data_IF_289218333532
#
_entry.id   IF_289218333532
#
_cell.length_a   1.000
_cell.length_b   1.000
_cell.length_c   1.000
_cell.angle_alpha   90.00
_cell.angle_beta   90.00
_cell.angle_gamma   90.00
#
_symmetry.space_group_name_H-M   'P 1'
#
loop_
_entity.id
_entity.type
_entity.pdbx_description
1 polymer ?
#
# COMPACT_ATOMS: atom_id res chain seq x y z
N UNK A 1 -41.83 12.82 34.92
CA UNK A 1 -42.06 13.32 33.24
C UNK A 1 -40.49 13.51 33.37
N UNK A 2 -40.07 13.29 32.04
CA UNK A 2 -38.47 12.89 31.25
C UNK A 2 -38.36 14.36 30.44
N UNK A 3 -37.10 14.49 30.49
CA UNK A 3 -36.72 14.54 28.70
C UNK A 3 -35.72 13.38 28.92
N UNK A 4 -35.46 12.81 27.94
CA UNK A 4 -34.30 11.59 28.08
C UNK A 4 -34.11 12.03 26.43
N UNK A 5 -32.24 12.38 26.31
CA UNK A 5 -31.59 12.82 25.11
C UNK A 5 -30.79 12.33 25.29
N UNK A 6 -30.69 10.60 25.14
CA UNK A 6 -29.71 9.94 24.53
C UNK A 6 -29.14 10.51 22.86
N UNK A 7 -28.41 11.01 21.91
CA UNK A 7 -27.85 10.75 20.88
C UNK A 7 -26.43 10.83 20.63
N UNK A 8 -25.99 9.80 21.13
CA UNK A 8 -24.67 9.50 20.00
C UNK A 8 -23.09 10.55 19.73
N UNK A 9 -22.84 10.87 20.51
CA UNK A 9 -21.77 11.22 20.18
C UNK A 9 -20.26 9.84 19.19
N UNK A 10 -20.84 9.79 18.01
CA UNK A 10 -19.99 8.97 16.97
C UNK A 10 -20.33 9.56 15.79
N UNK A 11 -20.12 10.53 14.71
CA UNK A 11 -20.04 10.51 13.76
C UNK A 11 -18.96 12.08 13.45
N UNK A 12 -17.98 12.01 12.97
CA UNK A 12 -17.01 12.21 12.12
C UNK A 12 -15.35 12.24 12.32
N UNK A 13 -14.85 11.43 12.40
CA UNK A 13 -13.44 10.80 11.89
C UNK A 13 -13.47 9.62 11.14
N UNK A 14 -14.55 9.99 10.23
CA UNK A 14 -14.27 9.03 8.94
C UNK A 14 -13.54 9.62 7.98
N UNK A 15 -12.09 8.98 8.21
CA UNK A 15 -11.01 8.96 7.06
C UNK A 15 -11.23 9.42 5.67
N UNK A 16 -10.65 10.63 5.54
CA UNK A 16 -9.89 11.21 4.35
C UNK A 16 -9.34 9.23 3.48
N UNK A 17 -9.01 8.51 4.27
CA UNK A 17 -8.45 7.11 3.73
C UNK A 17 -9.55 6.15 2.76
N UNK A 18 -10.82 6.56 3.87
CA UNK A 18 -11.86 5.39 2.82
C UNK A 18 -12.17 6.01 1.75
N UNK A 19 -12.19 7.37 1.65
CA UNK A 19 -12.85 8.13 0.41
C UNK A 19 -11.89 7.59 -0.94
N UNK A 20 -10.68 7.48 -0.78
CA UNK A 20 -9.65 7.38 -2.05
C UNK A 20 -9.51 5.23 -1.93
N UNK A 21 -9.99 4.87 -1.23
CA UNK A 21 -10.09 3.39 -1.47
C UNK A 21 -11.41 2.68 -2.00
N UNK A 22 -12.55 3.13 -1.64
CA UNK A 22 -13.40 2.53 -2.02
C UNK A 22 -14.06 3.31 -3.07
N UNK A 23 -13.37 4.19 -3.67
CA UNK A 23 -13.55 4.72 -4.93
C UNK A 23 -13.55 3.99 -6.24
N UNK A 24 -12.91 2.45 -5.49
CA UNK A 24 -12.68 1.43 -6.54
C UNK A 24 -12.94 0.22 -6.32
N UNK A 25 -14.43 0.03 -5.23
CA UNK A 25 -14.65 -1.10 -5.11
C UNK A 25 -16.37 -0.77 -4.41
N UNK A 26 -17.02 -0.99 -5.38
CA UNK A 26 -18.58 -1.18 -5.84
C UNK A 26 -19.20 -0.54 -6.81
N UNK A 27 -19.07 -1.45 -7.71
CA UNK A 27 -19.45 -1.35 -9.21
C UNK A 27 -19.21 -2.21 -10.59
N UNK A 28 -20.07 -3.67 -9.61
CA UNK A 28 -19.28 -4.73 -10.38
C UNK A 28 -20.19 -4.55 -12.08
N UNK A 29 -18.96 -5.03 -12.86
CA UNK A 29 -19.89 -6.08 -14.03
C UNK A 29 -18.56 -6.62 -14.46
N UNK A 30 -18.48 -7.74 -13.76
CA UNK A 30 -17.90 -9.20 -14.10
C UNK A 30 -17.61 -9.61 -15.41
N UNK A 31 -16.00 -8.88 -16.11
CA UNK A 31 -15.45 -9.75 -17.42
C UNK A 31 -14.48 -10.35 -17.39
N UNK A 32 -13.81 -11.13 -16.31
CA UNK A 32 -12.99 -11.94 -17.08
C UNK A 32 -13.06 -11.81 -18.00
N UNK A 33 -12.03 -11.07 -19.19
CA UNK A 33 -12.13 -11.27 -20.84
C UNK A 33 -10.56 -11.27 -20.88
N UNK A 34 -10.17 -12.14 -20.59
CA UNK A 34 -8.71 -11.87 -21.90
C UNK A 34 -8.46 -10.89 -22.56
N UNK A 35 -6.80 -10.03 -22.26
CA UNK A 35 -6.22 -9.26 -23.43
C UNK A 35 -6.50 -9.18 -24.74
N UNK A 36 -7.55 -8.31 -24.93
CA UNK A 36 -7.94 -7.86 -25.98
C UNK A 36 -6.75 -7.14 -26.60
N UNK A 37 -5.56 -7.34 -27.03
CA UNK A 37 -5.16 -6.80 -28.09
C UNK A 37 -6.19 -5.65 -28.75
N UNK A 38 -6.41 -4.36 -28.74
CA UNK A 38 -6.97 -3.80 -29.33
C UNK A 38 -6.59 -3.36 -31.33
N UNK A 39 -7.41 -4.30 -31.43
CA UNK A 39 -7.81 -4.65 -32.92
C UNK A 39 -8.59 -3.38 -33.51
N UNK A 40 -7.59 -2.39 -33.42
CA UNK A 40 -7.53 -1.43 -34.82
C UNK A 40 -7.00 -1.70 -36.12
N UNK A 41 -7.49 -2.70 -36.71
CA UNK A 41 -7.55 -3.37 -37.62
C UNK A 41 -8.81 -2.46 -38.43
N UNK A 42 -8.50 -1.29 -39.31
CA UNK A 42 -9.24 -0.97 -39.59
C UNK A 42 -8.80 -0.50 -41.18
N UNK A 43 -8.38 -1.99 -42.02
CA UNK A 43 -8.62 -1.75 -42.88
C UNK A 43 -7.76 -1.15 -44.44
N UNK A 44 -6.77 -2.56 -44.72
CA UNK A 44 -5.91 -2.70 -45.86
C UNK A 44 -6.13 -3.82 -45.82
N UNK A 45 -6.77 -4.74 -46.96
CA UNK A 45 -6.41 -6.04 -47.72
C UNK A 45 -5.16 -7.02 -47.18
N UNK A 46 -6.02 -8.51 -46.67
CA UNK A 46 -5.65 -9.96 -46.86
C UNK A 46 -4.03 -9.85 -47.80
N UNK A 47 -3.09 -9.95 -46.43
CA UNK A 47 -1.72 -10.49 -46.69
C UNK A 47 -1.17 -10.34 -45.51
N UNK A 48 -0.71 -11.92 -44.80
CA UNK A 48 0.04 -11.72 -43.32
C UNK A 48 0.44 -11.00 -43.01
N UNK A 49 0.98 -9.81 -42.14
CA UNK A 49 1.37 -8.39 -41.59
C UNK A 49 2.51 -9.03 -41.47
N UNK A 50 3.77 -9.03 -41.97
CA UNK A 50 4.91 -9.02 -42.05
C UNK A 50 5.57 -7.71 -40.75
N UNK A 51 5.40 -8.58 -39.63
CA UNK A 51 6.15 -7.79 -38.24
C UNK A 51 7.22 -7.18 -38.01
N UNK A 52 7.87 -6.44 -37.52
CA UNK A 52 8.80 -5.88 -37.31
C UNK A 52 9.74 -7.00 -36.21
N UNK A 53 8.67 -7.50 -35.68
CA UNK A 53 9.70 -8.95 -35.16
C UNK A 53 9.73 -10.16 -35.81
N UNK A 54 9.08 -9.96 -37.21
CA UNK A 54 9.61 -11.15 -38.21
C UNK A 54 10.41 -10.86 -38.82
N UNK A 55 11.01 -9.53 -39.02
CA UNK A 55 12.00 -8.58 -40.04
C UNK A 55 13.21 -9.13 -38.61
N UNK A 56 13.49 -9.24 -37.52
CA UNK A 56 13.52 -9.52 -36.74
C UNK A 56 14.58 -10.92 -36.39
N UNK A 57 13.47 -11.62 -37.04
CA UNK A 57 13.93 -13.21 -36.72
C UNK A 57 14.62 -13.56 -37.99
N UNK A 58 14.17 -12.68 -39.21
CA UNK A 58 15.42 -12.65 -40.47
C UNK A 58 16.57 -12.60 -40.44
N UNK A 59 16.73 -11.66 -39.82
CA UNK A 59 18.33 -10.95 -39.31
C UNK A 59 19.07 -11.75 -38.65
N UNK A 60 18.30 -12.40 -37.49
CA UNK A 60 19.30 -13.46 -36.49
C UNK A 60 19.27 -14.81 -37.15
N UNK A 61 18.15 -15.03 -38.14
CA UNK A 61 18.85 -16.29 -39.06
C UNK A 61 19.91 -15.71 -40.13
N UNK A 62 20.25 -15.30 -40.65
CA UNK A 62 21.29 -14.44 -41.49
C UNK A 62 22.22 -15.20 -41.14
N UNK A 63 23.11 -16.22 -42.54
CA UNK A 63 24.58 -16.56 -41.90
C UNK A 63 25.69 -15.45 -41.35
N UNK A 64 26.54 -15.49 -40.31
CA UNK A 64 27.37 -14.57 -39.47
C UNK A 64 28.21 -14.08 -40.51
N UNK A 65 28.47 -14.58 -41.74
CA UNK A 65 29.72 -14.16 -42.48
C UNK A 65 29.44 -13.55 -43.72
N UNK A 66 28.38 -13.11 -43.93
CA UNK A 66 27.75 -12.31 -44.42
C UNK A 66 27.70 -10.56 -44.40
N UNK A 67 28.54 -10.27 -45.52
CA UNK A 67 28.51 -8.84 -45.29
C UNK A 67 27.17 -7.55 -45.02
N UNK A 68 27.40 -6.91 -44.29
CA UNK A 68 26.38 -5.75 -43.97
C UNK A 68 25.57 -5.31 -44.97
N UNK A 69 26.19 -5.42 -45.70
CA UNK A 69 24.97 -4.49 -47.37
C UNK A 69 24.31 -5.83 -48.06
N UNK A 70 25.09 -7.10 -47.70
CA UNK A 70 24.56 -8.00 -48.34
C UNK A 70 23.33 -8.90 -47.40
N UNK A 71 23.68 -8.82 -45.98
CA UNK A 71 22.70 -8.90 -44.94
C UNK A 71 21.17 -8.19 -45.51
N UNK A 72 21.60 -6.59 -45.72
CA UNK A 72 20.36 -5.84 -45.96
C UNK A 72 19.57 -5.96 -47.43
N UNK A 73 20.50 -6.23 -48.14
CA UNK A 73 19.86 -6.69 -49.48
C UNK A 73 18.98 -8.10 -49.01
N UNK A 74 19.16 -8.97 -48.69
CA UNK A 74 18.81 -10.75 -48.63
C UNK A 74 17.30 -10.22 -47.76
N UNK A 75 17.73 -9.16 -46.74
CA UNK A 75 16.25 -8.77 -45.68
C UNK A 75 15.01 -8.18 -47.02
N UNK A 76 15.99 -6.97 -47.46
CA UNK A 76 15.15 -5.89 -48.28
C UNK A 76 14.12 -6.88 -49.25
N UNK A 77 14.94 -7.83 -50.00
CA UNK A 77 14.49 -8.96 -51.12
C UNK A 77 13.34 -9.70 -50.56
N UNK A 78 13.53 -9.95 -49.11
CA UNK A 78 12.71 -10.82 -48.69
C UNK A 78 11.68 -10.23 -48.12
N UNK A 79 11.81 -9.03 -47.44
CA UNK A 79 10.48 -8.31 -47.40
C UNK A 79 9.58 -7.59 -48.26
N UNK A 80 10.28 -7.67 -49.60
CA UNK A 80 9.65 -7.28 -50.72
C UNK A 80 8.66 -8.17 -51.59
N UNK A 81 9.55 -9.54 -51.64
CA UNK A 81 8.92 -11.04 -51.89
C UNK A 81 7.65 -11.22 -51.04
N UNK A 82 7.65 -10.74 -49.76
CA UNK A 82 6.56 -11.25 -48.87
C UNK A 82 5.68 -10.07 -49.21
N UNK A 83 5.41 -8.84 -49.89
CA UNK A 83 4.57 -8.18 -50.49
C UNK A 83 4.71 -7.27 -49.56
N UNK A 84 6.04 -6.72 -48.94
CA UNK A 84 6.02 -5.23 -48.08
C UNK A 84 6.72 -4.24 -49.00
N UNK A 85 5.70 -3.29 -48.25
CA UNK A 85 6.45 -1.71 -48.80
C UNK A 85 7.87 -1.28 -47.79
N UNK A 86 9.19 -1.11 -48.32
CA UNK A 86 9.95 -0.80 -47.25
C UNK A 86 9.92 0.51 -46.77
N UNK A 87 9.52 1.53 -47.19
CA UNK A 87 8.83 3.07 -46.92
C UNK A 87 8.01 2.77 -45.98
N UNK A 88 7.03 2.07 -45.82
CA UNK A 88 5.79 2.62 -45.28
C UNK A 88 5.83 1.50 -44.17
N UNK A 89 7.22 -0.04 -44.30
CA UNK A 89 7.27 -0.75 -43.00
C UNK A 89 8.52 0.50 -42.08
N UNK A 90 9.20 0.77 -42.68
CA UNK A 90 10.57 2.12 -42.14
C UNK A 90 9.64 3.13 -41.21
N UNK A 91 8.41 3.70 -41.88
CA UNK A 91 7.67 4.70 -41.15
C UNK A 91 6.88 3.96 -40.10
N UNK A 92 6.29 2.88 -40.50
CA UNK A 92 5.54 2.20 -39.32
C UNK A 92 6.14 2.09 -37.81
N UNK A 93 7.51 1.34 -38.11
CA UNK A 93 8.36 0.98 -37.22
C UNK A 93 9.04 2.17 -36.53
N UNK A 94 8.93 3.21 -36.96
CA UNK A 94 9.22 4.78 -36.50
C UNK A 94 7.95 4.98 -35.74
N UNK A 95 6.75 4.82 -35.97
CA UNK A 95 5.80 5.56 -35.27
C UNK A 95 5.60 4.64 -33.92
N UNK A 96 5.94 3.67 -34.23
CA UNK A 96 5.57 2.49 -33.05
C UNK A 96 6.82 3.07 -32.17
N UNK A 97 8.08 2.95 -32.60
CA UNK A 97 8.99 3.42 -31.57
C UNK A 97 8.67 4.78 -30.71
N UNK A 98 8.19 5.63 -31.91
CA UNK A 98 8.06 6.85 -30.65
C UNK A 98 6.77 6.56 -30.17
N UNK A 99 5.86 5.81 -30.65
CA UNK A 99 4.11 5.62 -29.45
C UNK A 99 4.84 4.98 -28.07
N UNK A 100 6.32 3.99 -28.53
CA UNK A 100 6.33 3.15 -27.18
C UNK A 100 7.82 3.68 -26.29
N UNK A 101 8.41 4.84 -26.65
CA UNK A 101 9.20 6.00 -26.14
C UNK A 101 8.54 6.87 -25.39
N UNK A 102 7.24 7.32 -25.59
CA UNK A 102 6.18 7.65 -25.23
C UNK A 102 5.33 6.79 -23.73
N UNK A 103 5.03 5.91 -24.07
CA UNK A 103 4.63 5.06 -23.02
C UNK A 103 5.71 4.70 -22.24
N UNK A 104 6.78 4.77 -22.44
CA UNK A 104 8.10 4.30 -21.20
C UNK A 104 8.17 5.86 -20.55
N UNK A 105 8.12 7.16 -21.22
CA UNK A 105 7.90 8.10 -20.50
C UNK A 105 6.94 8.47 -19.60
N UNK A 106 5.91 8.50 -19.93
CA UNK A 106 4.75 8.52 -19.12
C UNK A 106 4.59 7.15 -17.91
N UNK A 107 5.53 6.33 -18.15
CA UNK A 107 5.28 4.84 -17.27
C UNK A 107 6.44 4.94 -16.38
N UNK A 108 7.22 6.28 -16.68
CA UNK A 108 8.21 6.58 -15.87
C UNK A 108 7.88 7.70 -14.49
N UNK A 109 7.23 9.05 -15.67
CA UNK A 109 6.63 9.55 -14.99
C UNK A 109 5.08 9.10 -13.82
N UNK A 110 4.41 8.19 -13.89
CA UNK A 110 3.54 7.54 -12.81
C UNK A 110 4.24 6.77 -11.93
N UNK A 111 5.52 6.53 -12.31
CA UNK A 111 6.48 5.79 -10.56
C UNK A 111 6.85 6.73 -10.42
N UNK A 112 7.37 7.81 -10.88
CA UNK A 112 7.49 9.14 -9.89
C UNK A 112 6.31 9.73 -9.26
N UNK A 113 5.19 9.81 -9.16
CA UNK A 113 3.94 10.45 -8.93
C UNK A 113 3.79 9.33 -8.35
N UNK A 114 3.84 8.27 -7.78
CA UNK A 114 3.52 6.85 -7.21
C UNK A 114 4.40 7.42 -5.66
N UNK A 115 5.61 7.38 -6.12
CA UNK A 115 6.86 7.51 -5.10
C UNK A 115 6.78 8.55 -4.47
N UNK A 116 6.37 9.71 -4.84
CA UNK A 116 6.18 10.93 -4.23
C UNK A 116 5.26 11.62 -3.33
N UNK A 117 3.79 10.62 -3.54
CA UNK A 117 2.68 10.13 -2.81
C UNK A 117 2.83 9.78 -1.59
N UNK A 118 3.45 8.25 -2.02
CA UNK A 118 3.74 7.45 -0.90
C UNK A 118 4.60 8.40 -0.11
N UNK A 119 6.03 8.98 -0.48
CA UNK A 119 6.66 9.58 0.94
C UNK A 119 5.81 10.69 1.64
N UNK A 120 5.16 11.69 0.90
CA UNK A 120 4.45 12.28 1.41
C UNK A 120 3.53 11.72 2.44
N UNK A 121 2.93 10.56 2.32
CA UNK A 121 1.92 9.65 3.00
C UNK A 121 2.46 9.19 4.48
N UNK A 122 3.85 8.61 4.24
CA UNK A 122 4.65 7.87 5.57
C UNK A 122 5.19 10.03 6.24
N UNK A 123 5.66 10.93 5.49
CA UNK A 123 5.94 11.64 5.98
C UNK A 123 4.71 12.36 7.54
N UNK A 124 3.60 12.21 6.81
CA UNK A 124 2.52 12.59 7.49
C UNK A 124 2.27 11.75 8.79
N UNK A 125 2.06 10.69 8.06
CA UNK A 125 1.69 9.24 9.51
C UNK A 125 2.94 9.68 10.76
N UNK A 126 4.30 9.60 9.95
CA UNK A 126 5.56 10.11 10.84
C UNK A 126 5.38 11.28 11.99
N UNK A 127 4.87 12.39 11.08
CA UNK A 127 4.28 13.66 12.42
C UNK A 127 3.36 13.11 13.19
N UNK A 128 2.42 12.52 12.86
CA UNK A 128 1.20 11.86 13.42
C UNK A 128 1.37 11.23 14.82
N UNK A 129 2.62 10.05 14.35
CA UNK A 129 2.89 9.56 15.42
C UNK A 129 3.47 9.79 16.63
N UNK A 130 4.45 10.37 16.15
CA UNK A 130 5.36 11.48 17.42
C UNK A 130 4.78 12.73 17.98
N UNK A 131 3.67 13.15 17.32
CA UNK A 131 2.44 14.34 17.97
C UNK A 131 1.85 13.18 18.89
N UNK A 132 1.40 12.12 18.35
CA UNK A 132 0.53 11.46 19.43
C UNK A 132 1.48 11.19 20.62
N UNK A 133 2.78 10.47 20.25
CA UNK A 133 3.60 10.31 21.47
C UNK A 133 4.33 11.58 22.60
N UNK A 134 4.45 12.65 22.18
CA UNK A 134 3.85 13.79 22.66
C UNK A 134 3.25 13.81 23.64
N UNK A 135 1.83 14.36 23.41
CA UNK A 135 0.75 14.20 23.55
C UNK A 135 0.77 13.22 24.83
N UNK A 136 1.07 11.82 24.52
CA UNK A 136 0.83 10.70 25.49
C UNK A 136 1.94 11.09 26.88
N UNK A 137 2.95 11.42 26.48
CA UNK A 137 4.30 11.63 27.35
C UNK A 137 3.56 12.71 28.49
N UNK A 138 2.98 13.78 27.64
CA UNK A 138 2.21 14.91 28.37
C UNK A 138 0.90 14.66 29.29
N UNK A 139 0.65 13.78 28.69
CA UNK A 139 -1.00 12.82 29.83
C UNK A 139 -0.25 12.16 31.15
N UNK A 140 0.92 11.08 30.69
CA UNK A 140 1.27 10.46 31.63
C UNK A 140 2.17 11.33 32.73
N UNK A 141 2.65 12.30 32.11
CA UNK A 141 3.35 13.35 33.24
C UNK A 141 2.01 13.85 33.96
N UNK A 142 1.56 14.51 33.52
CA UNK A 142 0.06 15.17 34.22
C UNK A 142 -0.57 14.29 35.19
N UNK A 143 -0.52 12.84 34.54
CA UNK A 143 -0.95 12.32 35.89
C UNK A 143 -0.09 11.62 37.39
N UNK A 144 1.18 11.50 36.42
CA UNK A 144 1.81 10.96 37.71
C UNK A 144 2.13 12.02 38.94
N UNK A 145 1.77 13.19 38.38
CA UNK A 145 2.01 14.71 39.10
C UNK A 145 0.48 14.91 40.01
N UNK A 146 -0.99 13.98 39.42
CA UNK A 146 -1.68 14.07 40.45
C UNK A 146 -1.90 12.66 41.26
N UNK A 147 -0.97 11.73 41.32
CA UNK A 147 -0.98 10.73 41.68
C UNK A 147 -0.13 11.05 42.94
N UNK A 148 0.80 11.59 42.44
CA UNK A 148 1.98 12.11 43.40
C UNK A 148 1.22 13.27 44.80
N UNK A 149 0.41 14.17 43.99
CA UNK A 149 -0.30 14.80 44.66
C UNK A 149 -1.25 14.17 46.08
N UNK A 150 -1.66 13.17 45.46
CA UNK A 150 -2.66 12.20 46.22
C UNK A 150 -1.87 11.22 47.38
N UNK A 151 -0.91 10.93 46.74
CA UNK A 151 -0.05 10.21 47.67
C UNK A 151 0.36 11.23 48.85
N UNK A 152 0.34 12.32 48.45
CA UNK A 152 1.00 13.30 49.63
C UNK A 152 -0.34 13.41 50.68
N UNK A 153 -1.14 14.13 49.85
CA UNK A 153 -2.29 13.82 51.13
C UNK A 153 -2.85 12.62 51.74
N UNK A 154 -2.29 11.50 51.34
CA UNK A 154 -2.84 10.69 51.95
C UNK A 154 -1.81 10.65 53.14
N UNK A 155 -0.90 10.55 53.10
CA UNK A 155 0.73 11.11 54.12
C UNK A 155 -0.21 11.52 55.21
N UNK A 156 -1.15 13.04 54.93
CA UNK A 156 -1.23 13.76 55.42
C UNK A 156 -2.53 13.11 56.92
N UNK A 157 -3.75 12.66 55.60
CA UNK A 157 -4.35 11.67 56.59
C UNK A 157 -4.01 10.94 57.55
N UNK A 158 -2.80 10.41 57.16
CA UNK A 158 -2.80 9.10 57.84
C UNK A 158 -1.59 9.49 58.80
N UNK A 159 -1.32 10.65 59.10
CA UNK A 159 -0.77 11.59 60.13
C UNK A 159 -1.62 12.18 61.23
N UNK A 160 -2.72 12.58 60.50
CA UNK A 160 -3.95 12.71 61.25
C UNK A 160 -4.19 11.67 62.22
N UNK A 161 -4.70 10.41 61.29
CA UNK A 161 -5.14 9.32 61.72
C UNK A 161 -4.35 8.55 62.83
N UNK A 162 -3.04 8.89 62.92
CA UNK A 162 -1.87 8.23 63.96
C UNK A 162 -2.40 9.61 65.08
N UNK A 163 -2.41 10.61 64.63
CA UNK A 163 -2.60 11.47 66.32
C UNK A 163 -3.71 11.48 67.09
N UNK A 164 -4.73 10.71 66.53
CA UNK A 164 -6.33 10.19 66.75
C UNK A 164 -6.10 9.05 67.27
N UNK A 165 -5.30 8.04 67.28
CA UNK A 165 -4.83 6.74 67.98
C UNK A 165 -5.75 5.73 67.19
N UNK A 166 -6.16 6.21 65.55
CA UNK A 166 -7.10 5.53 64.84
C UNK A 166 -6.22 4.46 64.41
N UNK A 167 -5.79 3.48 64.75
CA UNK A 167 -5.07 2.56 63.75
C UNK A 167 -5.98 1.47 63.00
N UNK A 168 -5.85 1.72 61.67
CA UNK A 168 -6.76 1.02 60.88
C UNK A 168 -5.87 -1.14 60.99
N UNK A 169 -7.09 -1.46 62.13
CA UNK A 169 -6.46 -2.80 61.64
C UNK A 169 -6.90 -3.52 60.32
N UNK A 170 -6.17 -4.07 59.68
CA UNK A 170 -6.35 -4.57 58.57
C UNK A 170 -6.46 -3.82 56.96
N UNK A 171 -5.71 -2.74 56.42
CA UNK A 171 -5.90 -2.43 55.10
C UNK A 171 -4.66 -2.99 53.92
N UNK A 172 -3.86 -4.25 54.46
CA UNK A 172 -3.34 -4.91 53.86
C UNK A 172 -3.68 -5.84 52.38
N UNK A 173 -4.57 -5.12 51.23
CA UNK A 173 -5.30 -6.15 50.63
C UNK A 173 -5.56 -4.91 49.09
N UNK A 174 -4.75 -4.27 49.23
CA UNK A 174 -4.35 -3.35 47.64
C UNK A 174 -3.05 -2.75 46.98
N UNK A 175 -2.33 -3.74 47.29
CA UNK A 175 -0.61 -3.48 46.21
C UNK A 175 -0.64 -4.85 46.15
N UNK A 176 -1.11 -5.20 45.54
CA UNK A 176 -1.25 -6.46 44.30
C UNK A 176 -0.68 -6.34 43.37
N UNK A 177 0.39 -6.48 43.24
CA UNK A 177 1.59 -6.11 41.53
C UNK A 177 0.82 -6.76 40.43
N UNK A 178 1.26 -5.39 39.37
CA UNK A 178 0.61 -5.91 38.36
C UNK A 178 1.39 -6.60 37.30
N UNK A 179 2.60 -7.87 38.11
CA UNK A 179 3.26 -8.34 36.83
C UNK A 179 3.13 -9.80 36.94
N UNK A 180 2.42 -10.36 37.80
CA UNK A 180 1.97 -11.80 38.02
C UNK A 180 0.80 -12.18 36.39
N UNK A 181 1.89 -12.53 35.52
CA UNK A 181 1.60 -13.40 34.37
C UNK A 181 1.28 -14.79 35.03
N UNK A 182 -0.08 -15.00 35.56
CA UNK A 182 -0.16 -16.27 35.60
C UNK A 182 0.21 -17.53 33.82
N UNK A 183 0.85 -17.60 33.94
CA UNK A 183 1.07 -19.20 32.71
C UNK A 183 0.11 -20.03 33.00
N UNK A 184 -0.95 -20.06 32.21
CA UNK A 184 -1.88 -21.05 32.62
C UNK A 184 -0.67 -22.17 31.67
N UNK A 185 -0.53 -23.12 32.59
CA UNK A 185 0.03 -24.85 32.17
C UNK A 185 -1.41 -25.32 31.64
N UNK A 186 -1.09 -25.50 30.34
CA UNK A 186 -2.41 -26.61 29.43
C UNK A 186 -1.25 -27.96 30.18
N UNK A 187 -2.37 -28.77 31.07
CA UNK A 187 -1.93 -30.49 31.33
C UNK A 187 -2.74 -31.00 30.98
N UNK A 188 -2.88 -31.96 30.56
CA UNK A 188 -3.70 -33.13 29.68
C UNK A 188 -4.59 -34.11 31.74
N UNK A 189 -5.89 -33.69 31.05
CA UNK A 189 -6.07 -35.57 32.13
C UNK A 189 -6.92 -36.33 30.37
N UNK A 190 -6.33 -36.86 30.13
CA UNK A 190 -6.89 -38.55 30.00
C UNK A 190 -7.35 -39.53 31.00
N UNK A 191 -8.24 -40.25 30.20
CA UNK A 191 -8.64 -41.58 30.98
C UNK A 191 -9.09 -41.33 32.09
N UNK A 192 -10.76 -41.63 32.62
CA UNK A 192 -11.21 -42.35 33.34
C UNK A 192 -12.26 -43.21 32.70
N UNK A 193 -11.66 -44.70 32.69
CA UNK A 193 -12.83 -46.40 32.71
C UNK A 193 -14.59 -45.62 32.71
#
# INVERSE_FOLDING_TARGET
MKPVAGDDETRHREGVFSRLFYRSAEGEEGRGSTRHYSEEEVGLGASGDFSVERAVEIIENLPRDVSRRSAREIVTRTLEAAGVDIREFLRSSRGREEALRSEIEQGEERIEELQRTADEIIRSLRKEIDATREKCEEDVRAEEERIERIRASLLDLNRVREFFGLEEEDSTRVLSDPNRTEVISEDEEGERS
#
